data_IF_145200369634
#
_entry.id   IF_145200369634
#
_cell.length_a   1.000
_cell.length_b   1.000
_cell.length_c   1.000
_cell.angle_alpha   90.00
_cell.angle_beta   90.00
_cell.angle_gamma   90.00
#
_symmetry.space_group_name_H-M   'P 1'
#
loop_
_entity.id
_entity.type
_entity.pdbx_description
1 polymer ?
#
# COMPACT_ATOMS: atom_id res chain seq x y z
N UNK A 1 48.49 -58.24 67.59
CA UNK A 1 48.31 -56.96 67.88
C UNK A 1 47.20 -56.34 66.62
N UNK A 2 46.65 -56.56 67.82
CA UNK A 2 44.86 -56.01 67.25
C UNK A 2 45.27 -54.07 67.30
N UNK A 3 44.67 -53.49 65.74
CA UNK A 3 44.80 -52.59 65.76
C UNK A 3 43.48 -51.94 65.65
N UNK A 4 42.92 -51.53 67.14
CA UNK A 4 41.38 -51.27 67.25
C UNK A 4 41.41 -49.74 66.47
N UNK A 5 40.95 -49.73 65.14
CA UNK A 5 40.81 -48.24 64.71
C UNK A 5 39.38 -47.74 65.22
N UNK A 6 39.84 -46.59 65.80
CA UNK A 6 38.29 -45.58 66.92
C UNK A 6 37.58 -45.60 65.07
N UNK A 7 36.40 -45.75 65.45
CA UNK A 7 35.57 -45.28 64.36
C UNK A 7 35.21 -43.76 64.10
N UNK A 8 35.94 -43.61 63.50
CA UNK A 8 36.14 -41.70 63.00
C UNK A 8 35.40 -41.10 62.42
N UNK A 9 34.97 -39.93 62.52
CA UNK A 9 33.72 -38.97 62.26
C UNK A 9 33.13 -39.34 60.34
N UNK A 10 34.57 -40.32 60.05
CA UNK A 10 34.29 -40.65 58.35
C UNK A 10 33.52 -41.79 58.02
N UNK A 11 33.66 -42.48 58.70
CA UNK A 11 32.61 -44.43 58.60
C UNK A 11 31.31 -43.52 59.41
N UNK A 12 31.27 -42.64 60.19
CA UNK A 12 29.88 -42.41 60.57
C UNK A 12 29.17 -41.23 58.89
N UNK A 13 30.10 -40.45 58.41
CA UNK A 13 29.38 -39.59 57.02
C UNK A 13 29.09 -40.47 56.20
N UNK A 14 29.95 -41.42 55.97
CA UNK A 14 30.39 -42.30 54.37
C UNK A 14 28.80 -43.30 54.90
N UNK A 15 28.51 -43.61 56.10
CA UNK A 15 27.02 -44.19 56.65
C UNK A 15 25.76 -43.48 56.36
N UNK A 16 26.43 -42.28 56.62
CA UNK A 16 24.76 -40.92 56.81
C UNK A 16 24.67 -40.49 55.15
N UNK A 17 25.88 -40.67 54.10
CA UNK A 17 25.62 -40.36 52.67
C UNK A 17 24.72 -41.75 52.03
N UNK A 18 24.90 -42.94 52.66
CA UNK A 18 24.81 -44.40 52.21
C UNK A 18 23.16 -44.15 52.37
N UNK A 19 22.64 -44.03 53.91
CA UNK A 19 21.15 -43.80 53.83
C UNK A 19 21.06 -42.31 53.51
N UNK A 20 21.37 -40.85 53.64
CA UNK A 20 20.57 -40.33 52.95
C UNK A 20 20.36 -39.93 50.92
N UNK A 21 21.51 -40.94 50.84
CA UNK A 21 21.05 -41.24 48.93
C UNK A 21 19.54 -42.30 49.07
N UNK A 22 20.25 -43.39 49.88
CA UNK A 22 19.21 -44.50 49.63
C UNK A 22 17.49 -43.57 49.74
N UNK A 23 17.40 -42.80 50.68
CA UNK A 23 16.29 -41.56 51.05
C UNK A 23 15.72 -41.60 49.68
N UNK A 24 17.03 -40.20 49.19
CA UNK A 24 16.67 -39.83 47.81
C UNK A 24 16.32 -40.43 46.74
N UNK A 25 16.94 -41.76 46.85
CA UNK A 25 16.62 -42.70 45.57
C UNK A 25 15.21 -42.98 45.50
N UNK A 26 14.54 -43.03 46.98
CA UNK A 26 13.25 -43.18 47.63
C UNK A 26 11.98 -42.35 47.28
N UNK A 27 12.78 -41.03 46.96
CA UNK A 27 11.76 -39.84 46.46
C UNK A 27 11.62 -38.79 47.56
N UNK A 28 11.92 -39.22 48.61
CA UNK A 28 12.15 -38.32 49.48
C UNK A 28 12.59 -36.68 49.28
N UNK A 29 12.18 -35.54 49.78
CA UNK A 29 12.47 -34.24 49.68
C UNK A 29 13.60 -34.06 50.62
N UNK A 30 14.84 -33.01 50.48
CA UNK A 30 15.55 -32.82 51.59
C UNK A 30 14.93 -32.69 52.81
N UNK A 31 13.50 -31.85 52.76
CA UNK A 31 13.33 -31.59 54.33
C UNK A 31 12.68 -32.57 54.71
N UNK A 32 12.09 -33.88 54.07
CA UNK A 32 11.93 -35.35 54.55
C UNK A 32 13.27 -36.25 55.59
N UNK A 33 14.51 -35.88 54.28
CA UNK A 33 15.46 -36.75 54.72
C UNK A 33 16.09 -35.68 55.84
N UNK A 34 16.40 -34.69 55.80
CA UNK A 34 16.58 -33.52 57.22
C UNK A 34 15.55 -34.61 58.15
N UNK A 35 14.40 -33.95 58.26
CA UNK A 35 13.48 -35.14 59.58
C UNK A 35 13.50 -36.30 59.59
N UNK A 36 14.35 -37.06 59.24
CA UNK A 36 14.67 -38.56 59.05
C UNK A 36 15.23 -38.53 59.75
N UNK A 37 16.57 -38.35 59.37
CA UNK A 37 18.08 -38.39 59.68
C UNK A 37 18.52 -37.99 60.49
N UNK A 38 17.29 -36.60 61.46
CA UNK A 38 17.74 -35.38 62.39
C UNK A 38 18.87 -34.60 62.06
N UNK A 39 19.64 -34.70 60.98
CA UNK A 39 20.28 -33.22 60.87
C UNK A 39 19.71 -31.83 60.21
N UNK A 40 19.68 -31.47 61.05
CA UNK A 40 19.65 -29.53 60.73
C UNK A 40 20.24 -28.96 60.17
N UNK A 41 21.55 -29.44 60.20
CA UNK A 41 22.33 -29.13 59.22
C UNK A 41 22.40 -28.86 57.71
N UNK A 42 22.02 -27.11 57.19
CA UNK A 42 21.62 -27.71 55.49
C UNK A 42 22.93 -28.05 54.44
N UNK A 43 24.00 -27.70 54.87
CA UNK A 43 25.34 -28.15 54.24
C UNK A 43 26.02 -29.49 53.81
N UNK A 44 25.54 -29.68 55.32
CA UNK A 44 25.57 -31.36 55.35
C UNK A 44 25.14 -32.25 54.73
N UNK A 45 23.86 -31.30 55.14
CA UNK A 45 22.53 -32.63 54.66
C UNK A 45 23.08 -32.46 52.55
N UNK A 46 23.17 -31.25 52.47
CA UNK A 46 23.05 -30.98 50.84
C UNK A 46 24.62 -31.80 50.43
N UNK A 47 25.31 -31.76 51.03
CA UNK A 47 26.80 -32.65 50.61
C UNK A 47 26.25 -34.91 50.50
N UNK A 48 25.87 -34.62 51.38
CA UNK A 48 25.25 -36.64 51.30
C UNK A 48 24.31 -36.31 50.38
N UNK A 49 23.60 -35.39 49.92
CA UNK A 49 22.68 -36.15 48.91
C UNK A 49 23.51 -35.78 47.75
N UNK A 50 24.56 -34.83 47.76
CA UNK A 50 25.13 -34.50 46.41
C UNK A 50 25.60 -35.53 44.92
N UNK A 51 25.13 -34.76 43.95
CA UNK A 51 25.37 -35.88 42.90
C UNK A 51 23.53 -37.08 42.59
N UNK A 52 22.21 -36.80 43.45
CA UNK A 52 21.39 -37.22 43.63
C UNK A 52 20.17 -36.21 43.06
N UNK A 53 19.47 -36.72 42.01
CA UNK A 53 18.52 -35.60 41.41
C UNK A 53 17.50 -35.53 42.47
N UNK A 54 16.65 -34.13 42.53
CA UNK A 54 15.55 -34.16 43.22
C UNK A 54 14.61 -34.89 42.57
N UNK A 55 13.20 -35.86 43.78
CA UNK A 55 12.07 -36.60 43.03
C UNK A 55 11.73 -35.50 42.27
N UNK A 56 11.17 -35.92 41.01
CA UNK A 56 10.51 -35.46 39.96
C UNK A 56 9.37 -34.29 40.75
N UNK A 57 8.33 -35.04 41.31
CA UNK A 57 7.23 -33.76 42.03
C UNK A 57 7.87 -32.74 43.03
N UNK A 58 9.24 -32.80 42.77
CA UNK A 58 9.88 -31.53 44.03
C UNK A 58 10.03 -30.43 42.84
N UNK A 59 10.11 -30.91 41.27
CA UNK A 59 10.33 -29.65 40.72
C UNK A 59 9.32 -28.75 40.05
N UNK A 60 9.01 -27.63 40.50
CA UNK A 60 8.51 -26.53 40.54
C UNK A 60 8.59 -26.49 38.47
N UNK A 61 7.46 -26.74 37.72
CA UNK A 61 7.18 -26.32 36.75
C UNK A 61 7.46 -24.75 36.51
N UNK A 62 8.38 -23.93 35.66
CA UNK A 62 8.62 -22.58 35.73
C UNK A 62 7.72 -22.44 35.00
N UNK A 63 6.49 -21.03 35.57
CA UNK A 63 5.44 -20.81 34.52
C UNK A 63 5.50 -19.94 33.13
N UNK A 64 6.93 -20.14 32.75
CA UNK A 64 7.29 -19.39 31.18
C UNK A 64 7.92 -20.53 30.64
N UNK A 65 8.20 -21.67 31.10
CA UNK A 65 8.91 -23.04 30.27
C UNK A 65 8.32 -22.98 28.91
N UNK A 66 7.03 -23.30 28.75
CA UNK A 66 6.25 -23.17 27.55
C UNK A 66 6.55 -22.12 26.17
N UNK A 67 6.28 -21.24 27.25
CA UNK A 67 5.95 -19.57 26.53
C UNK A 67 8.16 -19.64 25.47
N UNK A 68 9.03 -20.06 26.60
CA UNK A 68 10.58 -20.21 26.21
C UNK A 68 10.18 -20.73 24.89
N UNK A 69 9.84 -22.29 25.21
CA UNK A 69 9.93 -23.48 24.15
C UNK A 69 9.30 -22.57 22.86
N UNK A 70 7.98 -21.98 22.67
CA UNK A 70 7.18 -21.20 21.70
C UNK A 70 8.47 -20.02 21.25
N UNK A 71 8.81 -19.33 21.93
CA UNK A 71 9.89 -17.95 21.51
C UNK A 71 10.95 -18.64 20.36
N UNK A 72 11.61 -20.17 20.97
CA UNK A 72 12.77 -20.21 20.56
C UNK A 72 12.35 -21.40 18.92
N UNK A 73 10.86 -22.06 18.84
CA UNK A 73 10.42 -22.38 17.66
C UNK A 73 10.02 -21.26 16.81
N UNK A 74 9.70 -19.72 16.77
CA UNK A 74 9.39 -18.91 16.72
C UNK A 74 10.24 -18.36 15.61
N UNK A 75 11.50 -18.21 16.36
CA UNK A 75 12.93 -17.77 16.21
C UNK A 75 13.64 -18.64 14.83
N UNK A 76 13.70 -19.75 15.04
CA UNK A 76 13.91 -20.15 13.88
C UNK A 76 13.16 -20.55 12.81
N UNK A 77 11.97 -20.38 13.06
CA UNK A 77 11.77 -20.25 11.43
C UNK A 77 11.30 -18.60 11.06
N UNK A 78 12.36 -17.82 11.63
CA UNK A 78 12.66 -16.65 11.20
C UNK A 78 11.99 -15.48 11.40
N UNK A 79 11.22 -15.53 12.63
CA UNK A 79 10.82 -14.55 12.86
C UNK A 79 11.73 -13.43 14.11
N UNK A 80 11.17 -12.12 14.41
CA UNK A 80 11.98 -11.12 14.98
C UNK A 80 11.60 -11.21 16.67
N UNK A 81 12.20 -10.17 17.08
CA UNK A 81 12.09 -9.86 18.46
C UNK A 81 10.43 -9.58 19.22
N UNK A 82 10.00 -8.24 17.75
CA UNK A 82 9.12 -7.73 18.00
C UNK A 82 7.89 -8.55 17.91
N UNK A 83 8.13 -9.69 16.82
CA UNK A 83 7.19 -10.67 16.37
C UNK A 83 7.02 -11.72 17.39
N UNK A 84 7.47 -12.14 17.64
CA UNK A 84 7.26 -12.88 18.97
C UNK A 84 7.32 -12.51 20.71
N UNK A 85 7.20 -11.19 20.66
CA UNK A 85 7.27 -10.43 21.60
C UNK A 85 5.17 -10.33 21.71
N UNK A 86 4.86 -9.61 20.56
CA UNK A 86 3.58 -9.67 19.87
C UNK A 86 3.03 -10.73 20.05
N UNK A 87 3.21 -12.03 19.51
CA UNK A 87 2.57 -13.31 19.38
C UNK A 87 2.16 -14.30 20.83
N UNK A 88 3.74 -13.61 21.34
CA UNK A 88 3.60 -14.52 22.90
C UNK A 88 2.65 -13.65 24.06
N UNK A 89 2.87 -12.47 23.89
CA UNK A 89 2.53 -11.45 24.75
C UNK A 89 2.57 -11.16 26.06
N UNK A 90 4.52 -10.99 25.69
CA UNK A 90 5.84 -11.18 26.55
C UNK A 90 6.47 -10.24 26.41
N UNK A 91 7.53 -9.68 27.77
CA UNK A 91 8.00 -8.68 27.55
C UNK A 91 9.46 -9.21 26.32
N UNK A 92 9.79 -7.53 25.71
CA UNK A 92 11.43 -7.74 25.18
C UNK A 92 12.32 -8.67 25.54
N UNK A 93 12.42 -7.88 27.01
CA UNK A 93 13.54 -8.93 28.12
C UNK A 93 13.41 -9.97 27.81
N UNK A 94 12.30 -11.03 28.41
CA UNK A 94 12.14 -11.95 28.34
C UNK A 94 12.63 -12.79 27.23
N UNK A 95 11.98 -12.18 26.19
CA UNK A 95 12.32 -12.87 24.41
C UNK A 95 13.65 -12.87 24.51
N UNK A 96 14.35 -11.64 24.88
CA UNK A 96 15.73 -11.70 24.30
C UNK A 96 16.51 -12.41 24.93
N UNK A 97 16.55 -13.05 26.59
CA UNK A 97 16.82 -13.82 27.41
C UNK A 97 16.58 -15.08 26.55
N UNK A 98 15.66 -15.39 25.66
CA UNK A 98 15.12 -17.08 25.78
C UNK A 98 15.80 -17.52 24.21
N UNK A 99 16.39 -16.17 23.21
CA UNK A 99 16.84 -16.38 21.65
C UNK A 99 17.99 -15.64 21.11
N UNK A 100 18.39 -14.99 22.22
CA UNK A 100 19.73 -14.57 22.06
C UNK A 100 21.21 -15.24 20.98
N UNK A 101 20.69 -16.73 21.68
CA UNK A 101 21.59 -17.85 21.12
C UNK A 101 21.23 -18.36 19.78
N UNK A 102 20.06 -17.50 19.02
CA UNK A 102 19.47 -18.67 18.07
C UNK A 102 20.00 -17.46 16.93
N UNK A 103 20.41 -18.26 15.81
CA UNK A 103 20.11 -17.33 14.39
C UNK A 103 19.38 -16.05 14.12
N UNK A 104 20.34 -15.12 13.63
CA UNK A 104 19.02 -14.04 13.77
C UNK A 104 18.44 -14.28 12.36
N UNK A 105 17.38 -14.02 12.05
CA UNK A 105 16.30 -13.99 10.74
C UNK A 105 16.98 -13.22 9.55
N UNK A 106 16.73 -14.04 8.54
CA UNK A 106 18.01 -13.66 7.51
C UNK A 106 16.72 -12.29 6.48
N UNK A 107 17.74 -11.56 7.06
CA UNK A 107 17.35 -9.88 6.69
C UNK A 107 16.72 -9.98 5.13
N UNK A 108 15.22 -9.96 4.74
CA UNK A 108 14.77 -9.40 3.78
C UNK A 108 15.70 -7.98 2.79
N UNK A 109 15.95 -8.64 1.19
CA UNK A 109 17.02 -7.71 1.00
C UNK A 109 16.33 -6.12 0.48
N UNK A 110 17.36 -5.21 0.93
CA UNK A 110 17.18 -3.89 1.16
C UNK A 110 15.93 -3.19 0.22
N UNK A 111 16.42 -3.76 -1.32
CA UNK A 111 15.71 -3.55 -1.99
C UNK A 111 14.57 -3.59 -2.25
N UNK A 112 13.06 -5.09 -2.01
CA UNK A 112 12.47 -5.29 -1.79
C UNK A 112 11.61 -4.43 -0.58
N UNK A 113 12.30 -4.23 0.30
CA UNK A 113 11.33 -3.01 1.14
C UNK A 113 11.18 -1.79 0.82
N UNK A 114 12.01 -1.75 0.25
CA UNK A 114 12.40 -0.05 -0.44
C UNK A 114 11.64 -0.08 -2.04
N UNK A 115 11.14 -1.25 -2.70
CA UNK A 115 10.17 -1.10 -3.61
C UNK A 115 8.97 -0.94 -3.22
N UNK A 116 8.30 -2.42 -1.73
CA UNK A 116 6.92 -1.91 -1.54
C UNK A 116 6.51 -1.11 -0.71
N UNK A 117 7.72 -0.11 0.16
CA UNK A 117 7.14 1.23 0.61
C UNK A 117 7.27 2.16 -0.73
N UNK A 118 8.09 1.91 -1.69
CA UNK A 118 7.83 3.27 -2.96
C UNK A 118 5.95 2.95 -3.51
N UNK A 119 6.17 1.65 -3.80
CA UNK A 119 4.45 1.43 -4.40
C UNK A 119 3.38 1.50 -3.30
N UNK A 120 3.34 1.62 -1.87
CA UNK A 120 2.04 1.90 -1.32
C UNK A 120 2.07 3.23 -0.79
N UNK A 121 3.34 4.41 -1.17
CA UNK A 121 3.56 5.58 -1.40
C UNK A 121 2.52 6.06 -2.36
N UNK A 122 3.17 5.56 -3.42
CA UNK A 122 2.61 5.51 -5.07
C UNK A 122 1.05 5.82 -5.22
N UNK A 123 0.92 5.07 -4.52
CA UNK A 123 -1.02 4.17 -4.68
C UNK A 123 -1.62 5.42 -3.91
N UNK A 124 -0.78 5.81 -2.49
CA UNK A 124 -1.35 6.94 -1.80
C UNK A 124 -1.35 8.22 -1.96
N UNK A 125 -0.39 8.22 -2.74
CA UNK A 125 -0.09 9.45 -3.24
C UNK A 125 -1.31 9.89 -4.89
N UNK A 126 -1.08 8.73 -5.62
CA UNK A 126 -2.24 8.51 -6.74
C UNK A 126 -3.19 8.77 -6.08
N UNK A 127 -4.06 8.29 -4.87
CA UNK A 127 -5.82 8.87 -4.84
C UNK A 127 -5.58 10.39 -4.09
N UNK A 128 -5.26 10.98 -3.35
CA UNK A 128 -4.94 11.90 -2.82
C UNK A 128 -4.79 13.23 -4.43
N UNK A 129 -4.02 12.76 -5.21
CA UNK A 129 -4.02 13.63 -6.55
C UNK A 129 -5.63 13.24 -7.40
N UNK A 130 -6.15 12.56 -7.54
CA UNK A 130 -6.78 12.29 -7.98
C UNK A 130 -8.30 12.93 -7.35
N UNK A 131 -8.39 12.87 -6.27
CA UNK A 131 -9.33 13.25 -5.32
C UNK A 131 -9.41 14.56 -5.35
N UNK A 132 -8.58 15.52 -5.65
CA UNK A 132 -7.67 16.64 -5.71
C UNK A 132 -8.54 17.06 -7.23
N UNK A 133 -8.08 16.40 -8.12
CA UNK A 133 -8.49 16.65 -9.37
C UNK A 133 -10.12 16.74 -9.56
N UNK A 134 -10.34 15.98 -9.14
CA UNK A 134 -12.40 15.56 -9.49
C UNK A 134 -12.53 16.76 -8.40
N UNK A 135 -12.18 17.30 -7.36
CA UNK A 135 -12.48 18.34 -6.69
C UNK A 135 -12.40 19.37 -7.47
N UNK A 136 -11.37 20.14 -7.99
CA UNK A 136 -10.88 21.25 -8.85
C UNK A 136 -12.03 21.06 -10.40
N UNK A 137 -12.06 20.07 -10.78
CA UNK A 137 -13.12 19.89 -11.99
C UNK A 137 -14.20 19.90 -11.64
N UNK A 138 -14.99 19.53 -10.28
CA UNK A 138 -16.45 19.61 -9.66
C UNK A 138 -16.55 21.43 -9.29
N UNK A 139 -15.72 21.46 -8.93
CA UNK A 139 -15.34 23.41 -8.69
C UNK A 139 -15.92 24.15 -9.80
N UNK A 140 -14.68 23.52 -10.78
CA UNK A 140 -15.05 24.65 -12.14
C UNK A 140 -16.31 24.49 -12.92
N UNK A 141 -16.92 23.02 -12.66
CA UNK A 141 -18.37 22.71 -13.16
C UNK A 141 -19.43 23.78 -12.73
N UNK A 142 -19.18 23.74 -11.38
CA UNK A 142 -20.67 24.23 -10.39
C UNK A 142 -20.43 26.09 -10.92
N UNK A 143 -18.84 26.54 -11.28
CA UNK A 143 -18.51 27.57 -11.19
C UNK A 143 -19.48 28.09 -12.82
N UNK A 144 -19.06 27.31 -13.57
CA UNK A 144 -19.59 27.62 -15.58
C UNK A 144 -20.94 27.37 -15.32
N UNK A 145 -21.71 26.89 -14.26
CA UNK A 145 -22.84 25.44 -14.78
C UNK A 145 -23.37 25.06 -15.69
N UNK A 146 -24.69 25.29 -16.03
CA UNK A 146 -25.40 24.70 -17.68
C UNK A 146 -24.74 25.99 -19.02
N UNK A 147 -23.58 25.33 -19.62
CA UNK A 147 -23.55 25.78 -21.10
C UNK A 147 -25.13 26.54 -21.72
N UNK A 148 -24.56 27.90 -21.93
CA UNK A 148 -25.62 28.50 -23.08
C UNK A 148 -25.22 28.15 -24.43
N UNK A 149 -25.72 28.32 -25.54
CA UNK A 149 -25.37 28.40 -26.82
C UNK A 149 -24.29 29.65 -27.21
N UNK A 150 -24.28 30.81 -26.52
CA UNK A 150 -23.32 31.49 -26.82
C UNK A 150 -22.19 31.14 -25.90
N UNK A 151 -22.00 30.29 -24.72
CA UNK A 151 -20.99 30.35 -24.23
C UNK A 151 -20.28 28.85 -25.02
N UNK A 152 -21.30 27.95 -25.48
CA UNK A 152 -20.97 27.05 -26.47
C UNK A 152 -20.06 27.40 -27.37
N UNK A 153 -20.87 28.29 -28.48
CA UNK A 153 -20.41 29.22 -29.62
C UNK A 153 -19.06 29.95 -29.37
N UNK A 154 -19.01 30.68 -28.23
CA UNK A 154 -17.49 31.35 -27.98
C UNK A 154 -16.35 30.12 -27.82
N UNK A 155 -16.57 29.23 -26.99
CA UNK A 155 -15.79 28.26 -26.56
C UNK A 155 -15.23 27.07 -27.85
N UNK A 156 -16.24 27.25 -28.76
CA UNK A 156 -15.92 26.43 -29.97
C UNK A 156 -15.23 27.43 -31.16
N UNK A 157 -15.35 28.30 -31.33
CA UNK A 157 -14.41 29.85 -32.27
C UNK A 157 -13.12 29.72 -31.30
N UNK A 158 -12.78 29.48 -29.83
CA UNK A 158 -11.85 29.83 -29.13
C UNK A 158 -10.66 28.19 -29.62
N UNK A 159 -11.21 27.06 -29.83
CA UNK A 159 -10.80 25.97 -30.03
C UNK A 159 -10.95 25.86 -31.25
N UNK A 160 -11.58 26.36 -32.37
CA UNK A 160 -10.80 26.43 -33.70
C UNK A 160 -9.87 27.28 -33.88
N UNK A 161 -9.61 28.37 -33.44
CA UNK A 161 -8.94 28.99 -33.57
C UNK A 161 -7.27 28.88 -32.82
N UNK A 162 -7.03 28.09 -31.54
CA UNK A 162 -6.13 27.82 -31.24
C UNK A 162 -5.31 26.28 -32.04
N UNK A 163 -6.44 25.47 -32.27
CA UNK A 163 -5.81 23.88 -32.84
C UNK A 163 -6.61 24.07 -34.39
N UNK A 164 -6.91 24.88 -35.11
CA UNK A 164 -7.47 24.87 -36.48
C UNK A 164 -6.30 25.09 -37.38
N UNK A 165 -6.02 24.17 -38.59
CA UNK A 165 -5.22 24.13 -39.63
C UNK A 165 -5.18 25.69 -39.92
N UNK A 166 -3.61 26.22 -40.14
CA UNK A 166 -3.70 27.58 -40.35
C UNK A 166 -4.07 27.41 -42.13
N UNK A 167 -4.67 27.99 -42.81
CA UNK A 167 -5.30 28.18 -44.32
C UNK A 167 -3.87 29.28 -44.82
N UNK A 168 -3.07 27.66 -45.78
CA UNK A 168 -1.85 29.00 -46.49
C UNK A 168 -2.71 29.67 -47.88
N UNK A 169 -2.35 30.80 -47.87
CA UNK A 169 -3.12 31.69 -49.18
C UNK A 169 -2.82 31.34 -50.22
N UNK A 170 -2.19 30.15 -50.62
CA UNK A 170 -1.82 29.13 -51.94
C UNK A 170 -2.93 27.88 -52.08
N UNK A 171 -3.49 27.45 -50.99
CA UNK A 171 -3.85 26.46 -50.56
C UNK A 171 -5.25 26.45 -49.35
N UNK A 172 -6.09 27.32 -50.14
CA UNK A 172 -7.77 27.19 -49.25
C UNK A 172 -8.32 26.26 -48.85
N UNK A 173 -8.10 25.41 -47.96
CA UNK A 173 -8.63 24.08 -47.25
C UNK A 173 -10.38 24.38 -47.35
N UNK A 174 -11.18 24.11 -47.98
CA UNK A 174 -12.51 23.98 -47.76
C UNK A 174 -12.79 23.47 -46.23
N UNK A 175 -12.04 22.63 -45.62
CA UNK A 175 -12.03 21.67 -44.68
C UNK A 175 -11.79 22.13 -43.67
N UNK A 176 -12.22 21.89 -42.31
CA UNK A 176 -11.53 22.58 -40.84
C UNK A 176 -10.65 20.78 -40.33
N UNK A 177 -9.77 20.69 -39.83
CA UNK A 177 -9.19 19.49 -39.30
C UNK A 177 -8.72 19.94 -37.71
N UNK A 178 -9.50 19.03 -37.08
CA UNK A 178 -9.25 19.11 -35.84
C UNK A 178 -8.89 17.66 -34.64
N UNK A 179 -7.63 17.85 -33.87
CA UNK A 179 -7.11 16.95 -33.73
C UNK A 179 -7.09 16.85 -32.18
N UNK A 180 -7.56 15.80 -31.05
CA UNK A 180 -7.57 15.50 -29.87
C UNK A 180 -7.30 14.62 -29.52
N UNK A 181 -7.34 14.43 -28.08
CA UNK A 181 -7.58 12.65 -27.74
C UNK A 181 -8.15 12.73 -26.36
N UNK A 182 -8.51 13.57 -25.83
CA UNK A 182 -9.51 13.98 -25.07
C UNK A 182 -11.08 14.07 -25.74
N UNK A 183 -11.81 13.06 -24.91
CA UNK A 183 -13.21 12.79 -25.27
C UNK A 183 -14.25 13.46 -25.18
N UNK A 184 -14.01 14.83 -24.14
CA UNK A 184 -14.79 15.84 -23.56
C UNK A 184 -14.77 17.17 -24.78
N UNK A 185 -13.15 17.40 -24.99
CA UNK A 185 -13.10 18.06 -26.16
C UNK A 185 -13.70 17.78 -27.22
N UNK A 186 -13.48 16.59 -27.75
CA UNK A 186 -13.86 15.99 -29.09
C UNK A 186 -15.51 16.44 -29.08
N UNK A 187 -16.28 16.36 -28.06
CA UNK A 187 -17.58 16.25 -27.74
C UNK A 187 -18.20 17.69 -27.79
N UNK A 188 -17.21 18.40 -27.14
CA UNK A 188 -17.38 19.66 -27.14
C UNK A 188 -17.61 20.90 -28.43
N UNK A 189 -16.85 20.48 -29.29
CA UNK A 189 -16.04 20.42 -30.75
C UNK A 189 -17.34 20.24 -31.54
N UNK A 190 -18.12 18.89 -31.39
CA UNK A 190 -18.32 18.44 -32.02
C UNK A 190 -20.05 18.68 -31.72
N UNK A 191 -20.56 19.54 -31.10
CA UNK A 191 -21.86 20.11 -30.42
C UNK A 191 -21.37 21.87 -31.10
N UNK A 192 -20.32 22.21 -30.54
CA UNK A 192 -20.88 23.64 -31.69
C UNK A 192 -20.89 23.54 -33.46
N UNK A 193 -19.71 21.89 -34.10
CA UNK A 193 -20.44 21.64 -35.13
C UNK A 193 -21.80 22.40 -35.80
N UNK A 194 -22.76 21.23 -34.62
CA UNK A 194 -24.35 20.79 -34.50
C UNK A 194 -24.79 22.64 -34.50
N UNK A 195 -24.35 23.59 -33.38
CA UNK A 195 -24.73 24.64 -33.54
C UNK A 195 -24.41 25.89 -34.50
N UNK A 196 -23.40 25.40 -35.23
CA UNK A 196 -23.33 26.44 -36.41
C UNK A 196 -24.37 24.87 -38.23
N UNK A 197 -25.01 24.42 -37.78
CA UNK A 197 -25.51 23.70 -38.71
C UNK A 197 -24.59 22.70 -39.51
N UNK A 198 -23.62 22.54 -39.23
CA UNK A 198 -22.72 21.22 -39.78
C UNK A 198 -23.76 19.94 -40.04
N UNK A 199 -23.87 19.18 -41.13
CA UNK A 199 -24.45 18.16 -41.26
C UNK A 199 -23.62 17.06 -40.65
N UNK A 200 -23.70 16.11 -40.33
CA UNK A 200 -23.34 14.96 -39.52
C UNK A 200 -22.22 13.82 -41.02
N UNK A 201 -22.92 13.95 -42.31
CA UNK A 201 -22.80 13.41 -43.72
C UNK A 201 -21.43 13.90 -44.06
N UNK A 202 -21.13 15.52 -43.54
CA UNK A 202 -19.67 15.89 -43.95
C UNK A 202 -18.68 15.78 -42.59
N UNK A 203 -19.17 15.01 -41.47
CA UNK A 203 -18.09 14.67 -41.26
C UNK A 203 -17.12 13.23 -41.51
N UNK A 204 -15.41 13.84 -40.84
CA UNK A 204 -14.80 11.88 -41.52
C UNK A 204 -14.06 12.27 -40.00
N UNK A 205 -14.08 10.90 -39.79
CA UNK A 205 -13.24 10.83 -38.51
C UNK A 205 -12.09 9.58 -39.03
N UNK A 206 -11.14 9.56 -37.96
CA UNK A 206 -9.76 9.14 -38.20
C UNK A 206 -9.20 8.81 -37.06
N UNK A 207 -8.97 7.87 -36.79
CA UNK A 207 -7.77 7.19 -35.45
C UNK A 207 -6.10 7.55 -36.11
N UNK A 208 -5.76 7.79 -35.60
CA UNK A 208 -3.91 8.29 -35.30
C UNK A 208 -3.13 6.97 -34.14
N UNK A 209 -3.23 6.04 -34.39
CA UNK A 209 -2.55 4.96 -33.02
C UNK A 209 -1.06 5.33 -33.86
N UNK A 210 -0.36 5.99 -32.98
CA UNK A 210 1.46 5.85 -32.92
C UNK A 210 1.72 4.49 -32.79
N UNK A 211 2.46 4.02 -32.85
CA UNK A 211 3.30 2.30 -32.79
C UNK A 211 4.70 2.91 -32.32
N UNK A 212 4.75 3.33 -30.94
CA UNK A 212 6.00 3.52 -29.98
C UNK A 212 5.71 2.29 -29.11
N UNK A 213 5.81 1.09 -29.51
CA UNK A 213 6.12 0.27 -28.91
C UNK A 213 7.78 -0.33 -28.98
N UNK A 214 8.42 -0.03 -28.60
CA UNK A 214 9.25 -0.48 -27.40
C UNK A 214 8.91 -1.67 -26.73
N UNK A 215 8.44 -2.99 -27.32
CA UNK A 215 7.70 -3.92 -26.10
C UNK A 215 8.64 -4.19 -24.88
N UNK A 216 9.01 -3.64 -23.97
CA UNK A 216 9.25 -4.11 -22.80
C UNK A 216 8.55 -3.39 -21.27
N UNK A 217 7.15 -2.29 -21.63
CA UNK A 217 6.89 -2.05 -20.71
C UNK A 217 5.61 -1.49 -21.05
N UNK A 218 3.78 -2.07 -20.56
CA UNK A 218 2.94 -1.29 -20.89
C UNK A 218 2.88 -0.07 -20.33
N UNK A 219 3.48 0.82 -20.91
CA UNK A 219 3.12 2.44 -20.29
C UNK A 219 1.56 2.87 -21.08
N UNK A 220 0.50 3.71 -20.28
CA UNK A 220 -0.75 4.00 -20.81
C UNK A 220 -0.19 5.20 -21.75
N UNK A 221 -0.21 5.04 -22.96
CA UNK A 221 -0.19 6.23 -23.78
C UNK A 221 -1.86 5.55 -24.78
N UNK A 222 -2.67 6.04 -24.56
CA UNK A 222 -4.15 5.91 -25.53
C UNK A 222 -4.46 6.57 -26.53
N UNK A 223 -4.68 6.11 -27.58
CA UNK A 223 -4.61 6.69 -28.73
C UNK A 223 -5.12 7.89 -29.21
N UNK A 224 -4.75 8.42 -30.35
CA UNK A 224 -4.73 9.93 -30.57
C UNK A 224 -5.65 10.01 -31.80
N UNK A 225 -6.57 10.97 -31.46
CA UNK A 225 -7.86 10.86 -32.48
C UNK A 225 -7.80 12.25 -33.62
N UNK A 226 -7.76 12.04 -34.69
CA UNK A 226 -7.59 13.18 -35.70
C UNK A 226 -8.94 13.53 -36.84
N UNK A 227 -9.72 14.19 -36.15
CA UNK A 227 -10.86 14.53 -37.58
C UNK A 227 -10.39 15.04 -38.27
N UNK A 228 -11.14 15.18 -39.55
CA UNK A 228 -11.14 16.43 -40.73
C UNK A 228 -12.30 16.00 -41.40
N UNK A 229 -12.41 17.38 -41.76
CA UNK A 229 -14.19 17.54 -42.83
C UNK A 229 -13.46 17.82 -44.11
N UNK A 230 -13.67 17.03 -45.20
CA UNK A 230 -13.70 17.48 -46.39
C UNK A 230 -14.81 17.31 -47.15
N UNK A 231 -14.53 18.11 -48.29
CA UNK A 231 -15.86 18.80 -48.89
C UNK A 231 -15.82 17.74 -50.17
N UNK A 232 -17.21 17.01 -50.69
CA UNK A 232 -16.98 16.96 -51.68
C UNK A 232 -17.58 17.79 -53.08
N UNK A 233 -16.32 18.40 -53.95
CA UNK A 233 -16.52 19.46 -55.38
C UNK A 233 -17.41 18.57 -55.97
N UNK A 234 -18.91 18.92 -56.62
CA UNK A 234 -19.92 18.96 -57.49
C UNK A 234 -20.00 20.41 -57.42
N UNK A 235 -19.39 20.75 -58.99
CA UNK A 235 -19.88 21.63 -59.90
C UNK A 235 -21.15 22.31 -59.96
N UNK A 236 -21.77 23.54 -59.56
CA UNK A 236 -22.71 24.28 -59.99
C UNK A 236 -24.14 23.81 -59.42
N UNK A 237 -24.94 24.90 -59.15
CA UNK A 237 -25.04 26.23 -59.67
C UNK A 237 -25.93 27.21 -58.73
N UNK A 238 -25.52 28.75 -59.44
CA UNK A 238 -26.15 29.94 -58.64
C UNK A 238 -26.84 29.82 -57.81
N UNK A 239 -27.16 30.45 -56.62
CA UNK A 239 -27.81 31.09 -56.23
C UNK A 239 -28.12 32.04 -55.04
N UNK A 240 -27.87 33.56 -55.89
CA UNK A 240 -27.69 34.35 -55.12
C UNK A 240 -28.89 34.69 -53.63
N UNK A 241 -28.27 34.62 -52.20
CA UNK A 241 -28.72 35.12 -51.28
C UNK A 241 -28.28 35.75 -50.23
N UNK A 242 -28.08 37.14 -50.46
CA UNK A 242 -27.75 37.73 -49.46
C UNK A 242 -27.99 37.75 -48.15
N UNK A 243 -27.07 37.63 -46.86
CA UNK A 243 -27.56 37.32 -45.74
C UNK A 243 -27.96 38.52 -45.15
N UNK A 244 -29.40 39.06 -44.72
CA UNK A 244 -30.07 40.08 -44.32
C UNK A 244 -28.65 40.66 -42.71
N UNK A 245 -28.37 41.77 -42.53
CA UNK A 245 -27.75 42.41 -41.73
C UNK A 245 -28.93 42.49 -40.51
N UNK A 246 -28.51 41.64 -39.11
CA UNK A 246 -28.73 41.41 -37.58
C UNK A 246 -28.85 42.99 -37.62
N UNK A 247 -30.34 43.42 -37.59
CA UNK A 247 -30.85 45.07 -37.13
C UNK A 247 -30.67 45.06 -35.41
N UNK A 248 -29.85 45.95 -34.91
CA UNK A 248 -30.26 46.26 -33.37
C UNK A 248 -31.22 46.93 -32.94
N UNK A 249 -32.43 46.39 -32.17
CA UNK A 249 -33.50 47.52 -32.08
C UNK A 249 -33.28 48.42 -30.26
N UNK A 250 -33.03 49.07 -30.22
CA UNK A 250 -32.58 50.26 -29.71
C UNK A 250 -34.28 50.97 -29.53
N UNK A 251 -34.84 50.80 -28.22
CA UNK A 251 -36.16 51.55 -28.35
C UNK A 251 -35.95 52.39 -26.99
N UNK A 252 -35.84 53.92 -28.24
CA UNK A 252 -36.18 55.48 -27.53
C UNK A 252 -37.73 55.42 -27.77
N UNK A 253 -38.20 55.48 -26.26
CA UNK A 253 -39.55 56.32 -26.35
C UNK A 253 -39.18 57.73 -26.16
N UNK A 254 -39.69 58.65 -27.22
CA UNK A 254 -39.98 60.24 -26.61
C UNK A 254 -41.18 60.22 -27.55
N UNK A 255 -42.14 61.51 -26.71
CA UNK A 255 -42.95 62.26 -27.03
C UNK A 255 -44.54 61.51 -26.95
N UNK A 256 -45.29 62.06 -26.29
CA UNK A 256 -45.68 63.17 -25.88
C UNK A 256 -47.44 64.16 -25.77
N UNK A 257 -47.34 65.17 -24.73
CA UNK A 257 -48.73 65.10 -24.51
C UNK A 257 -49.62 64.69 -23.89
N UNK A 258 -50.66 65.27 -22.83
CA UNK A 258 -50.80 66.71 -22.43
C UNK A 258 -50.27 67.06 -21.23
#
# INVERSE_FOLDING_TARGET
MHVRHAPGKYADFEGLRDQAVALRRAGYSLRQIRDELKIYNNDILNQLVKGEPPPAWTKRPRAKDDLKAKARELRLQGWTYDQIEAELGCSRSSVSLWVRDLPKPERRDPTEQAKLAARKRWEHELAIRDEERQRTKNKAAQEIGEMSDRDLFMTGVALYWAEGTKDKPYARREGVIFVNSDPGVIQLYLAWLRLLGVERERLRYRVMIHMTADAEEPSTTGPTWLMSTSPRSRKRRSRSTTPRPFARTLARATGGAS
#
